data_IF_505738868045
#
_entry.id   IF_505738868045
#
_cell.length_a   1.000
_cell.length_b   1.000
_cell.length_c   1.000
_cell.angle_alpha   90.00
_cell.angle_beta   90.00
_cell.angle_gamma   90.00
#
_symmetry.space_group_name_H-M   'P 1'
#
loop_
_entity.id
_entity.type
_entity.pdbx_description
1 polymer ?
#
# COMPACT_ATOMS: atom_id res chain seq x y z
N UNK A 1 -14.79 17.37 -3.96
CA UNK A 1 -13.26 17.49 -4.99
C UNK A 1 -12.46 16.30 -3.67
N UNK A 2 -11.74 15.78 -4.11
CA UNK A 2 -10.86 14.62 -2.88
C UNK A 2 -9.79 15.34 -2.74
N UNK A 3 -8.62 15.26 -1.74
CA UNK A 3 -7.96 15.96 -1.22
C UNK A 3 -6.94 14.90 -1.37
N UNK A 4 -7.00 13.65 -1.74
CA UNK A 4 -6.33 12.61 -1.89
C UNK A 4 -6.97 11.34 -2.61
N UNK A 5 -6.44 10.49 -2.85
CA UNK A 5 -6.94 9.40 -3.91
C UNK A 5 -6.64 8.26 -3.35
N UNK A 6 -7.29 7.23 -3.04
CA UNK A 6 -7.03 6.12 -2.34
C UNK A 6 -7.75 4.86 -3.08
N UNK A 7 -6.82 3.80 -3.11
CA UNK A 7 -7.22 2.32 -3.92
C UNK A 7 -7.31 2.13 -2.82
N UNK A 8 -8.13 0.65 -2.56
CA UNK A 8 -8.52 -0.45 -1.30
C UNK A 8 -9.04 -1.31 -2.26
N UNK A 9 -7.85 -2.74 -2.09
CA UNK A 9 -8.15 -3.72 -2.78
C UNK A 9 -8.22 -4.85 -1.53
N UNK A 10 -9.55 -5.86 -1.70
CA UNK A 10 -9.58 -6.22 -0.43
C UNK A 10 -11.26 -6.88 -0.77
N UNK A 11 -10.97 -8.69 -1.41
CA UNK A 11 -12.19 -9.38 -1.90
C UNK A 11 -13.33 -9.42 -0.81
N UNK A 12 -13.74 -9.08 0.24
CA UNK A 12 -14.38 -8.86 1.05
C UNK A 12 -15.08 -7.28 0.89
N UNK A 13 -16.00 -7.41 0.25
CA UNK A 13 -16.97 -6.34 -0.25
C UNK A 13 -16.92 -5.63 1.19
N UNK A 14 -17.63 -6.05 2.52
CA UNK A 14 -18.32 -5.87 3.77
C UNK A 14 -17.01 -4.78 4.12
N UNK A 15 -15.84 -4.99 3.84
CA UNK A 15 -14.25 -4.61 4.53
C UNK A 15 -14.32 -3.58 4.02
N UNK A 16 -14.43 -3.49 2.62
CA UNK A 16 -14.14 -2.26 1.67
C UNK A 16 -15.38 -1.01 1.81
N UNK A 17 -16.50 -1.31 2.42
CA UNK A 17 -17.58 -0.93 2.64
C UNK A 17 -17.30 0.11 3.95
N UNK A 18 -16.51 -1.11 4.78
CA UNK A 18 -16.55 -0.62 6.20
C UNK A 18 -15.41 0.58 6.35
N UNK A 19 -14.15 0.70 4.97
CA UNK A 19 -13.39 1.06 5.37
C UNK A 19 -13.58 2.40 4.87
N UNK A 20 -14.55 2.45 3.48
CA UNK A 20 -15.10 3.96 2.78
C UNK A 20 -15.81 4.46 3.94
N UNK A 21 -16.01 4.07 4.83
CA UNK A 21 -17.30 4.68 5.95
C UNK A 21 -15.69 5.16 6.82
N UNK A 22 -15.46 4.24 7.23
CA UNK A 22 -14.40 5.16 8.09
C UNK A 22 -13.40 6.02 7.77
N UNK A 23 -13.33 6.07 6.17
CA UNK A 23 -12.32 7.49 5.97
C UNK A 23 -13.53 8.19 4.75
N UNK A 24 -14.39 8.20 5.08
CA UNK A 24 -15.48 9.06 4.44
C UNK A 24 -15.31 10.80 5.00
N UNK A 25 -15.29 11.10 5.94
CA UNK A 25 -15.29 12.44 6.60
C UNK A 25 -13.56 12.82 6.45
N UNK A 26 -12.83 12.09 5.87
CA UNK A 26 -11.65 12.61 5.47
C UNK A 26 -11.52 13.75 4.04
N UNK A 27 -12.59 13.59 3.47
CA UNK A 27 -12.55 13.56 2.04
C UNK A 27 -11.38 13.42 0.93
N UNK A 28 -11.27 12.25 1.35
CA UNK A 28 -10.26 11.35 0.45
C UNK A 28 -11.29 10.84 -0.80
N UNK A 29 -10.81 10.88 -1.72
CA UNK A 29 -11.59 9.71 -3.17
C UNK A 29 -11.03 8.44 -2.74
N UNK A 30 -12.31 7.64 -2.40
CA UNK A 30 -11.90 6.26 -2.49
C UNK A 30 -12.69 5.37 -3.29
N UNK A 31 -11.55 4.31 -4.46
CA UNK A 31 -11.94 3.49 -5.09
C UNK A 31 -11.57 1.80 -4.61
N UNK A 32 -12.95 1.20 -4.76
CA UNK A 32 -12.57 -0.08 -4.03
C UNK A 32 -12.49 -0.69 -5.12
N UNK A 33 -11.16 -2.16 -5.17
CA UNK A 33 -11.64 -3.24 -6.56
C UNK A 33 -11.53 -4.50 -4.98
N UNK A 34 -11.79 -5.54 -5.93
CA UNK A 34 -11.80 -6.86 -5.45
C UNK A 34 -10.74 -8.06 -5.73
N UNK A 35 -9.86 -7.85 -6.90
CA UNK A 35 -9.51 -8.88 -6.95
C UNK A 35 -7.82 -8.21 -7.50
N UNK A 36 -7.18 -9.31 -7.36
CA UNK A 36 -5.48 -8.69 -8.24
C UNK A 36 -6.02 -8.46 -9.42
N UNK A 37 -6.46 -8.90 -10.40
CA UNK A 37 -6.70 -8.43 -12.13
C UNK A 37 -7.51 -7.25 -11.91
N UNK A 38 -7.89 -6.57 -11.02
CA UNK A 38 -8.62 -5.18 -10.81
C UNK A 38 -8.17 -4.21 -10.49
N UNK A 39 -7.58 -4.42 -9.34
CA UNK A 39 -6.39 -3.77 -9.08
C UNK A 39 -5.40 -3.12 -9.84
N UNK A 40 -5.22 -4.59 -10.57
CA UNK A 40 -3.47 -4.13 -11.79
C UNK A 40 -4.48 -2.89 -12.40
N UNK A 41 -5.14 -3.63 -12.91
CA UNK A 41 -5.64 -2.49 -14.13
C UNK A 41 -6.03 -0.97 -13.63
N UNK A 42 -6.63 -1.27 -12.33
CA UNK A 42 -6.46 0.24 -11.57
C UNK A 42 -5.42 1.14 -11.73
N UNK A 43 -4.32 0.17 -11.18
CA UNK A 43 -2.80 0.60 -11.19
C UNK A 43 -2.63 1.35 -12.22
N UNK A 44 -2.83 0.20 -13.40
CA UNK A 44 -2.40 0.82 -14.99
C UNK A 44 -2.96 2.08 -15.38
N UNK A 45 -4.25 2.89 -14.95
CA UNK A 45 -5.01 3.59 -15.46
C UNK A 45 -4.20 5.21 -14.35
N UNK A 46 -3.88 4.89 -13.20
CA UNK A 46 -3.42 6.28 -12.82
C UNK A 46 -2.73 5.62 -11.52
N UNK A 47 -2.62 6.68 -10.88
CA UNK A 47 -1.35 6.75 -9.19
C UNK A 47 -2.75 7.25 -8.05
N UNK A 48 -2.58 6.41 -7.26
CA UNK A 48 -2.75 6.47 -5.87
C UNK A 48 -2.36 7.88 -4.89
N UNK A 49 -2.60 8.01 -4.05
CA UNK A 49 -2.04 8.83 -3.34
C UNK A 49 -1.39 7.44 -1.87
N UNK A 50 -2.37 6.86 -1.70
CA UNK A 50 -2.37 5.60 -0.78
C UNK A 50 -2.90 4.45 -1.56
N UNK A 51 -2.09 3.35 -1.03
CA UNK A 51 -2.70 2.08 -1.33
C UNK A 51 -2.73 0.86 -0.48
N UNK A 52 -3.99 0.32 0.05
CA UNK A 52 -4.56 0.00 1.45
C UNK A 52 -5.01 -1.43 0.24
N UNK A 53 -4.18 -2.52 0.82
CA UNK A 53 -4.10 -4.11 -0.01
C UNK A 53 -4.01 -4.76 1.37
N UNK A 54 -4.95 -5.77 0.55
CA UNK A 54 -5.36 -6.79 1.28
C UNK A 54 -4.24 -8.24 1.01
N UNK A 55 -3.70 -8.71 2.52
CA UNK A 55 -2.38 -9.41 1.74
C UNK A 55 -3.14 -10.85 0.92
N UNK A 56 -3.90 -11.61 1.65
CA UNK A 56 -4.48 -12.57 1.07
C UNK A 56 -5.87 -12.31 0.11
N UNK A 57 -5.77 -12.48 -1.25
CA UNK A 57 -6.41 -11.96 -2.45
C UNK A 57 -6.49 -13.50 -3.17
N UNK A 58 -7.84 -13.69 -3.65
CA UNK A 58 -7.64 -14.80 -5.02
C UNK A 58 -7.47 -14.50 -5.71
N UNK A 59 -6.25 -15.69 -6.15
CA UNK A 59 -5.38 -15.88 -7.28
C UNK A 59 -4.44 -14.49 -6.84
N UNK A 60 -4.01 -14.51 -5.83
CA UNK A 60 -2.58 -14.03 -5.56
C UNK A 60 -2.61 -12.77 -4.30
N UNK A 61 -1.98 -11.97 -3.94
CA UNK A 61 -1.69 -11.31 -3.08
C UNK A 61 -1.72 -10.04 -2.91
N UNK A 62 -1.86 -9.09 -2.06
CA UNK A 62 -1.44 -7.61 -2.10
C UNK A 62 -0.71 -7.40 -2.81
N UNK A 63 0.84 -8.21 -2.32
CA UNK A 63 2.41 -8.55 -2.93
C UNK A 63 2.23 -8.41 -4.19
N UNK A 64 0.97 -8.78 -4.73
CA UNK A 64 1.82 -8.93 -6.56
C UNK A 64 1.04 -7.46 -7.03
N UNK A 65 0.60 -6.75 -5.98
CA UNK A 65 -0.16 -5.68 -6.82
C UNK A 65 0.68 -4.81 -6.01
N UNK A 66 1.55 -4.84 -5.06
CA UNK A 66 2.46 -3.68 -4.78
C UNK A 66 3.63 -3.82 -5.59
N UNK A 67 4.03 -5.25 -6.26
CA UNK A 67 4.89 -4.95 -7.02
C UNK A 67 4.91 -4.07 -8.29
N UNK A 68 3.78 -4.15 -8.76
CA UNK A 68 3.38 -3.39 -9.78
C UNK A 68 3.06 -2.03 -9.76
N UNK A 69 2.56 -1.59 -8.72
CA UNK A 69 2.75 -0.58 -8.07
C UNK A 69 4.33 0.33 -7.94
N UNK A 70 5.18 -1.07 -6.99
CA UNK A 70 6.38 -0.35 -7.18
C UNK A 70 7.46 -0.27 -9.00
N UNK A 71 6.93 -0.51 -10.17
CA UNK A 71 7.47 -1.22 -10.94
C UNK A 71 6.83 -0.10 -11.72
N UNK A 72 5.40 0.57 -11.65
CA UNK A 72 5.04 1.30 -12.21
C UNK A 72 5.04 3.18 -11.49
N UNK A 73 4.95 3.06 -10.59
CA UNK A 73 4.71 4.70 -9.95
C UNK A 73 5.61 4.77 -8.82
N UNK A 74 6.45 3.58 -8.78
CA UNK A 74 7.55 3.62 -7.76
C UNK A 74 7.29 3.89 -6.18
N UNK A 75 7.72 5.13 -5.10
CA UNK A 75 7.83 5.26 -3.89
C UNK A 75 6.75 5.87 -3.46
N UNK A 76 4.93 5.41 -3.48
CA UNK A 76 4.24 5.56 -3.01
C UNK A 76 3.47 4.95 -2.03
N UNK A 77 2.92 5.23 -1.34
CA UNK A 77 2.85 4.53 0.03
C UNK A 77 2.02 3.46 -0.34
N UNK A 78 2.37 2.35 0.42
CA UNK A 78 1.44 1.73 0.47
C UNK A 78 1.35 0.93 1.98
N UNK A 79 0.43 0.50 2.38
CA UNK A 79 -0.48 0.03 3.85
C UNK A 79 -0.59 -1.91 3.83
N UNK A 80 -0.57 -2.77 3.84
CA UNK A 80 -0.53 -3.89 4.14
C UNK A 80 -1.94 -4.05 4.80
N UNK A 81 -2.40 -4.72 4.53
CA UNK A 81 -3.64 -5.37 5.77
C UNK A 81 -3.92 -7.01 5.41
N UNK A 82 -4.00 -7.13 6.74
CA UNK A 82 -3.87 -8.46 6.84
C UNK A 82 -4.45 -9.39 8.17
N UNK A 83 -5.08 -10.34 8.04
CA UNK A 83 -5.61 -10.84 9.02
C UNK A 83 -4.35 -11.89 9.64
N UNK A 84 -3.16 -12.49 9.00
CA UNK A 84 -2.23 -12.97 9.62
C UNK A 84 -1.24 -12.52 10.38
N UNK A 85 -0.33 -12.65 10.84
CA UNK A 85 1.17 -12.72 11.14
C UNK A 85 1.66 -12.10 10.10
N UNK A 86 2.18 -10.88 9.66
CA UNK A 86 2.83 -10.62 8.63
C UNK A 86 4.08 -11.20 8.38
N UNK A 87 4.78 -11.76 9.66
CA UNK A 87 6.13 -12.13 9.67
C UNK A 87 6.66 -12.96 8.24
N UNK A 88 5.58 -13.53 8.12
CA UNK A 88 5.59 -15.14 7.15
C UNK A 88 6.05 -13.91 5.45
N UNK A 89 5.74 -12.82 5.08
CA UNK A 89 5.90 -12.17 4.20
C UNK A 89 6.86 -10.94 4.56
N UNK A 90 7.45 -10.96 5.68
CA UNK A 90 8.21 -9.38 6.15
C UNK A 90 9.06 -9.45 5.31
N UNK A 91 10.02 -9.94 4.65
CA UNK A 91 11.05 -10.05 3.79
C UNK A 91 10.47 -9.33 2.30
N UNK A 92 9.56 -10.21 1.31
CA UNK A 92 8.88 -9.99 0.79
C UNK A 92 8.81 -8.66 0.68
N UNK A 93 7.93 -7.71 1.59
CA UNK A 93 7.35 -6.47 2.14
C UNK A 93 8.59 -5.28 2.24
N UNK A 94 9.26 -5.96 2.97
CA UNK A 94 10.30 -5.24 3.14
C UNK A 94 11.23 -4.65 1.89
N UNK A 95 11.17 -5.87 0.86
CA UNK A 95 11.90 -5.80 -0.87
C UNK A 95 10.70 -4.55 -1.45
N UNK A 96 9.74 -4.75 -1.28
CA UNK A 96 8.62 -3.74 -2.03
C UNK A 96 8.46 -2.15 -1.20
N UNK A 97 9.18 -2.18 0.24
CA UNK A 97 8.82 -0.83 0.44
C UNK A 97 7.47 -0.61 1.31
N UNK A 98 7.12 -1.66 1.62
CA UNK A 98 5.24 -1.64 2.26
C UNK A 98 5.88 -0.50 3.60
N UNK A 99 4.87 0.22 3.43
CA UNK A 99 5.25 1.17 4.76
C UNK A 99 4.54 0.97 5.96
N UNK A 100 3.68 0.11 5.82
CA UNK A 100 2.73 -0.38 7.48
C UNK A 100 2.11 -1.55 7.04
N UNK A 101 1.71 -2.33 8.11
CA UNK A 101 1.15 -3.12 8.04
C UNK A 101 0.23 -2.88 9.39
N UNK A 102 -1.52 -3.60 8.73
CA UNK A 102 -2.36 -2.60 9.78
C UNK A 102 -2.79 -4.45 9.86
N UNK A 103 -3.67 -4.89 10.95
CA UNK A 103 -3.84 -6.03 11.28
C UNK A 103 -5.43 -6.40 11.11
N UNK A 104 -5.95 -7.06 10.69
CA UNK A 104 -7.75 -7.30 11.04
C UNK A 104 -7.84 -7.83 12.10
N UNK A 105 -9.01 -7.27 12.65
CA UNK A 105 -9.55 -5.89 12.89
C UNK A 105 -9.00 -5.11 13.17
N UNK A 106 -9.12 -3.86 12.67
CA UNK A 106 -8.72 -2.36 12.92
C UNK A 106 -9.62 -1.24 12.97
N UNK A 107 -9.18 -0.26 13.97
CA UNK A 107 -10.10 0.74 14.48
C UNK A 107 -10.53 1.49 13.30
N UNK A 108 -11.53 2.75 13.39
CA UNK A 108 -11.30 3.81 12.65
C UNK A 108 -9.72 4.80 12.78
N UNK A 109 -9.80 4.71 14.18
CA UNK A 109 -8.65 5.71 14.78
C UNK A 109 -7.18 4.81 13.48
N UNK A 110 -7.09 3.45 13.84
CA UNK A 110 -5.65 2.91 13.62
C UNK A 110 -6.01 3.35 11.87
N UNK A 111 -6.64 3.42 11.49
CA UNK A 111 -6.70 3.51 10.06
C UNK A 111 -6.73 4.62 9.04
N UNK A 112 -7.64 5.42 9.60
CA UNK A 112 -6.92 7.31 9.45
C UNK A 112 -5.89 7.61 9.89
N UNK A 113 -5.27 7.01 11.23
CA UNK A 113 -4.20 7.76 11.87
C UNK A 113 -2.98 6.87 10.82
N UNK A 114 -3.16 5.81 10.20
CA UNK A 114 -2.32 5.09 8.96
C UNK A 114 -2.15 5.92 8.08
N UNK A 115 -3.28 6.50 6.99
CA UNK A 115 -3.45 7.03 5.94
C UNK A 115 -2.83 8.32 5.79
N UNK A 116 -3.13 8.78 6.40
CA UNK A 116 -3.07 11.06 7.15
C UNK A 116 -1.20 10.07 7.54
N UNK A 117 -1.16 9.36 8.24
CA UNK A 117 0.59 9.45 8.18
C UNK A 117 1.46 9.36 6.67
N UNK A 118 0.58 8.03 6.24
CA UNK A 118 1.21 7.94 4.72
C UNK A 118 1.40 9.48 3.78
N UNK A 119 -0.04 9.45 4.09
CA UNK A 119 -0.38 11.16 3.25
C UNK A 119 0.66 12.05 3.42
N UNK A 120 1.30 12.06 4.54
CA UNK A 120 2.17 13.29 5.21
C UNK A 120 3.27 13.15 4.54
N UNK A 121 4.00 11.72 4.57
CA UNK A 121 5.00 11.57 4.08
C UNK A 121 5.45 11.76 2.90
N UNK A 122 4.66 11.90 1.79
CA UNK A 122 4.96 11.58 0.63
C UNK A 122 4.16 12.57 -0.57
N UNK A 123 4.53 12.67 -1.87
CA UNK A 123 4.19 14.10 -2.36
C UNK A 123 2.85 13.22 -2.94
N UNK A 124 1.94 14.06 -3.31
CA UNK A 124 0.40 13.85 -4.35
C UNK A 124 0.79 13.11 -5.37
N UNK A 125 -0.62 12.24 -5.34
CA UNK A 125 0.02 11.28 -6.63
C UNK A 125 0.03 12.17 -7.68
N UNK A 126 -0.90 13.69 -7.96
CA UNK A 126 -0.74 14.08 -9.23
C UNK A 126 0.51 14.73 -9.65
N UNK A 127 1.57 14.36 -8.96
CA UNK A 127 2.71 15.13 -9.52
C UNK A 127 3.43 14.02 -9.27
N UNK A 128 3.36 12.47 -9.69
CA UNK A 128 4.18 11.27 -9.64
C UNK A 128 3.81 10.59 -11.28
N UNK A 129 4.89 10.71 -11.47
CA UNK A 129 5.08 10.07 -12.89
C UNK A 129 5.53 8.52 -12.63
N UNK A 130 5.39 7.83 -14.13
CA UNK A 130 5.33 6.57 -14.18
C UNK A 130 7.34 6.29 -14.00
N UNK A 131 7.51 5.72 -13.58
CA UNK A 131 9.21 5.48 -13.51
C UNK A 131 9.63 4.67 -14.46
N UNK A 132 10.58 5.51 -15.08
CA UNK A 132 11.22 5.04 -16.51
C UNK A 132 12.23 4.13 -16.15
N UNK A 133 13.08 4.64 -15.33
CA UNK A 133 14.08 3.67 -14.87
C UNK A 133 14.63 3.78 -13.38
N UNK A 134 14.49 2.29 -12.95
CA UNK A 134 14.80 1.94 -11.59
C UNK A 134 15.91 2.77 -11.22
N UNK A 135 15.72 3.55 -10.00
CA UNK A 135 16.68 4.65 -9.56
C UNK A 135 17.38 3.89 -8.82
N UNK A 136 18.83 3.97 -8.91
CA UNK A 136 19.92 3.20 -8.58
C UNK A 136 19.58 2.96 -7.18
N UNK A 137 19.90 4.33 -6.48
CA UNK A 137 20.77 4.21 -5.44
C UNK A 137 19.06 4.01 -4.55
N UNK A 138 18.84 3.76 -4.23
CA UNK A 138 18.02 4.08 -3.47
C UNK A 138 18.43 3.63 -2.20
N UNK A 139 18.69 3.69 -1.77
CA UNK A 139 19.34 3.30 -0.96
C UNK A 139 18.71 3.38 0.48
N UNK A 140 18.14 4.30 0.14
CA UNK A 140 17.88 4.51 1.55
C UNK A 140 16.30 4.21 1.70
N UNK A 141 16.45 2.72 1.92
CA UNK A 141 15.64 2.00 2.22
C UNK A 141 15.24 2.44 3.71
N UNK A 142 14.82 1.83 4.27
CA UNK A 142 14.06 2.12 5.37
C UNK A 142 15.09 2.27 6.40
N UNK A 143 15.65 2.59 7.14
CA UNK A 143 16.59 2.59 8.08
C UNK A 143 16.00 1.58 9.27
N UNK A 144 14.91 1.06 9.37
CA UNK A 144 13.99 0.47 10.29
C UNK A 144 14.32 -1.26 9.27
N UNK A 145 14.47 -1.07 8.26
CA UNK A 145 14.83 -2.27 7.72
C UNK A 145 16.03 -2.41 7.65
N UNK A 146 16.72 -1.58 7.45
CA UNK A 146 18.17 -1.67 7.63
C UNK A 146 18.80 -2.58 8.77
N UNK A 147 18.61 -2.46 9.71
CA UNK A 147 18.68 -2.75 11.34
C UNK A 147 18.77 -3.94 10.69
N UNK A 148 18.40 -4.57 10.30
CA UNK A 148 18.35 -6.02 9.62
C UNK A 148 19.94 -6.70 9.88
N UNK A 149 20.24 -7.84 10.64
CA UNK A 149 21.40 -8.68 10.84
C UNK A 149 22.05 -8.62 10.09
N UNK A 150 23.21 -8.23 9.54
CA UNK A 150 23.99 -8.75 8.42
C UNK A 150 24.44 -10.19 8.52
N UNK A 151 24.37 -10.81 7.65
CA UNK A 151 23.89 -12.33 7.50
C UNK A 151 25.67 -12.52 8.01
N UNK A 152 26.09 -13.75 8.19
CA UNK A 152 27.41 -13.69 8.53
C UNK A 152 27.54 -13.57 7.21
N UNK A 153 28.65 -13.39 7.07
CA UNK A 153 29.33 -13.64 5.44
C UNK A 153 28.82 -12.62 4.39
N UNK A 154 27.77 -12.60 4.94
CA UNK A 154 27.11 -10.75 3.84
C UNK A 154 28.01 -9.83 4.35
#
# INVERSE_FOLDING_TARGET
>A
MSIADILVVDDDIAVCRIVHRMLSDMQYGIQAVHSVADALGAVEQKSFDVYLLDYKLPNGSGLDVAERIRSKWGATPIILISGYDPSAVALRAENLGISEFLEKPFSREIICASVKKALDSTKPASELTPVAAPPTSAPTRTRFWQRRPKRPGS
#
